data_IF_878338921425
#
_entry.id   IF_878338921425
#
_cell.length_a   1.000
_cell.length_b   1.000
_cell.length_c   1.000
_cell.angle_alpha   90.00
_cell.angle_beta   90.00
_cell.angle_gamma   90.00
#
_symmetry.space_group_name_H-M   'P 1'
#
loop_
_entity.id
_entity.type
_entity.pdbx_description
1 polymer ?
#
# COMPACT_ATOMS: atom_id res chain seq x y z
N UNK A 1 4.27 25.58 -6.24
CA UNK A 1 3.47 24.35 -5.26
C UNK A 1 4.53 22.77 -5.71
N UNK A 2 5.20 21.92 -4.83
CA UNK A 2 5.82 20.85 -5.63
C UNK A 2 4.79 19.60 -5.96
N UNK A 3 4.95 19.20 -5.89
CA UNK A 3 4.19 17.77 -7.17
C UNK A 3 3.50 16.88 -6.30
N UNK A 4 4.32 16.76 -5.08
CA UNK A 4 4.15 15.79 -4.12
C UNK A 4 2.70 16.35 -2.91
N UNK A 5 2.95 17.44 -2.97
CA UNK A 5 2.48 18.77 -2.19
C UNK A 5 0.67 18.46 -2.65
N UNK A 6 0.49 18.49 -3.92
CA UNK A 6 -0.45 18.64 -4.58
C UNK A 6 -1.07 17.40 -4.86
N UNK A 7 -0.04 16.54 -5.15
CA UNK A 7 -1.02 15.05 -4.81
C UNK A 7 -1.48 14.90 -3.69
N UNK A 8 -0.47 14.94 -2.01
CA UNK A 8 -1.24 15.01 -0.80
C UNK A 8 -2.35 15.65 -0.47
N UNK A 9 -2.56 16.91 -1.05
CA UNK A 9 -4.16 17.82 -0.72
C UNK A 9 -5.08 16.93 -1.60
N UNK A 10 -4.79 16.79 -2.80
CA UNK A 10 -5.82 16.03 -3.81
C UNK A 10 -6.04 14.90 -2.84
N UNK A 11 -5.46 13.79 -2.57
CA UNK A 11 -5.53 12.60 -1.19
C UNK A 11 -6.48 12.93 -0.37
N UNK A 12 -6.17 14.24 0.50
CA UNK A 12 -6.59 14.39 1.59
C UNK A 12 -8.38 15.24 1.40
N UNK A 13 -8.54 15.62 0.15
CA UNK A 13 -9.54 16.53 -0.09
C UNK A 13 -10.45 16.01 -0.74
N UNK A 14 -10.04 15.67 -1.87
CA UNK A 14 -10.63 15.43 -3.20
C UNK A 14 -11.50 16.56 -4.17
N UNK A 15 -10.18 17.78 -3.81
CA UNK A 15 -10.88 18.62 -4.39
C UNK A 15 -10.66 18.87 -6.11
N UNK A 16 -11.26 18.42 -7.32
CA UNK A 16 -11.36 18.74 -8.26
C UNK A 16 -10.28 19.68 -8.71
N UNK A 17 -10.50 21.25 -8.75
CA UNK A 17 -9.29 22.03 -8.82
C UNK A 17 -7.94 22.08 -8.37
N UNK A 18 -7.84 21.02 -7.21
CA UNK A 18 -6.34 20.52 -7.01
C UNK A 18 -6.40 19.03 -7.99
N UNK A 19 -7.02 18.36 -8.58
CA UNK A 19 -6.66 17.51 -9.64
C UNK A 19 -6.34 18.12 -10.76
N UNK A 20 -6.88 18.96 -10.96
CA UNK A 20 -7.00 19.54 -12.23
C UNK A 20 -5.41 20.22 -12.41
N UNK A 21 -4.87 20.85 -11.28
CA UNK A 21 -3.14 21.53 -11.59
C UNK A 21 -2.72 20.35 -10.79
N UNK A 22 -2.45 19.38 -10.49
CA UNK A 22 -1.68 18.04 -9.85
C UNK A 22 -1.28 17.61 -11.21
N UNK A 23 -2.48 17.49 -12.43
CA UNK A 23 -2.99 16.22 -13.12
C UNK A 23 -1.52 17.06 -14.70
N UNK A 24 -1.48 18.34 -14.43
CA UNK A 24 -0.96 19.49 -15.26
C UNK A 24 0.40 19.24 -15.40
N UNK A 25 0.34 19.43 -13.92
CA UNK A 25 2.26 19.61 -13.24
C UNK A 25 2.43 18.02 -13.41
N UNK A 26 2.46 17.00 -13.13
CA UNK A 26 2.51 15.68 -13.59
C UNK A 26 2.85 15.34 -15.12
N UNK A 27 2.00 16.04 -15.92
CA UNK A 27 1.41 16.11 -17.60
C UNK A 27 2.99 16.62 -17.60
N UNK A 28 3.25 17.76 -17.29
CA UNK A 28 4.63 18.67 -17.86
C UNK A 28 6.01 17.93 -17.17
N UNK A 29 5.91 17.43 -16.07
CA UNK A 29 7.16 16.51 -15.55
C UNK A 29 7.60 15.46 -16.48
N UNK A 30 6.05 14.38 -16.88
CA UNK A 30 6.37 13.41 -17.81
C UNK A 30 7.19 14.21 -19.26
N UNK A 31 6.56 15.13 -19.67
CA UNK A 31 6.73 15.41 -20.95
C UNK A 31 8.10 15.95 -20.86
N UNK A 32 9.15 16.70 -20.02
CA UNK A 32 10.41 16.81 -19.60
C UNK A 32 11.67 15.90 -19.29
N UNK A 33 10.87 14.79 -18.64
CA UNK A 33 11.65 13.61 -18.27
C UNK A 33 10.41 12.03 -18.38
N UNK A 34 10.27 11.60 -19.42
CA UNK A 34 9.32 10.82 -19.48
C UNK A 34 9.83 9.44 -18.67
N UNK A 35 10.55 9.13 -18.74
CA UNK A 35 10.87 7.82 -17.63
C UNK A 35 11.26 7.99 -16.42
N UNK A 36 11.10 8.96 -15.47
CA UNK A 36 11.26 8.74 -13.75
C UNK A 36 10.06 7.94 -13.25
N UNK A 37 10.42 6.86 -13.43
CA UNK A 37 9.52 5.98 -12.19
C UNK A 37 8.96 6.27 -11.18
N UNK A 38 9.77 7.02 -10.52
CA UNK A 38 8.95 7.60 -9.26
C UNK A 38 7.33 9.07 -9.80
N UNK A 39 7.91 9.24 -10.55
CA UNK A 39 6.99 11.14 -11.62
C UNK A 39 5.94 9.71 -11.83
N UNK A 40 6.08 8.32 -12.64
CA UNK A 40 4.95 7.91 -13.36
C UNK A 40 4.23 7.16 -12.10
N UNK A 41 4.74 6.78 -11.01
CA UNK A 41 4.03 5.99 -9.92
C UNK A 41 3.39 7.16 -9.50
N UNK A 42 3.44 8.20 -8.94
CA UNK A 42 3.04 9.20 -8.11
C UNK A 42 1.85 9.67 -9.45
N UNK A 43 2.02 10.11 -10.47
CA UNK A 43 1.08 10.48 -11.23
C UNK A 43 -0.57 9.11 -11.39
N UNK A 44 0.32 7.81 -11.28
CA UNK A 44 -0.88 6.66 -11.16
C UNK A 44 -1.61 6.89 -9.91
N UNK A 45 -1.19 7.04 -9.14
CA UNK A 45 -1.52 7.66 -7.70
C UNK A 45 -2.72 8.05 -7.71
N UNK A 46 -2.57 9.23 -8.30
CA UNK A 46 -3.16 10.86 -8.65
C UNK A 46 -4.76 10.35 -9.54
N UNK A 47 -4.35 9.50 -10.53
CA UNK A 47 -5.42 8.87 -11.45
C UNK A 47 -6.15 8.23 -10.70
N UNK A 48 -5.81 7.62 -9.57
CA UNK A 48 -6.16 6.21 -9.01
C UNK A 48 -7.48 6.97 -7.81
N UNK A 49 -6.86 8.00 -7.43
CA UNK A 49 -7.30 8.59 -6.67
C UNK A 49 -8.78 9.57 -7.13
N UNK A 50 -8.75 9.92 -8.25
CA UNK A 50 -9.50 10.51 -9.45
C UNK A 50 -10.66 10.09 -9.56
N UNK A 51 -10.88 8.53 -8.88
CA UNK A 51 -12.01 7.46 -9.71
C UNK A 51 -11.79 6.53 -10.63
N UNK A 52 -12.62 5.34 -10.99
CA UNK A 52 -12.18 4.19 -11.59
C UNK A 52 -13.10 4.62 -12.93
N UNK A 53 -12.70 6.09 -13.53
CA UNK A 53 -12.59 6.32 -15.10
C UNK A 53 -11.48 5.99 -14.83
N UNK A 54 -10.24 6.53 -14.17
CA UNK A 54 -8.91 6.33 -14.01
C UNK A 54 -8.11 5.09 -13.68
N UNK A 55 -8.74 4.18 -13.49
CA UNK A 55 -7.76 2.33 -12.97
C UNK A 55 -7.04 2.57 -14.70
N UNK A 56 -7.64 2.59 -15.38
CA UNK A 56 -6.95 1.60 -16.31
C UNK A 56 -6.02 2.51 -16.75
N UNK A 57 -5.70 3.82 -16.89
CA UNK A 57 -4.43 4.74 -16.82
C UNK A 57 -3.33 4.72 -15.73
N UNK A 58 -4.03 4.40 -14.56
CA UNK A 58 -3.14 4.19 -13.40
C UNK A 58 -2.60 2.95 -13.70
N UNK A 59 -3.41 2.49 -13.98
CA UNK A 59 -2.41 0.74 -14.58
C UNK A 59 -1.26 0.72 -15.27
N UNK A 60 -1.89 1.84 -16.49
CA UNK A 60 -0.80 1.77 -17.69
C UNK A 60 0.98 2.73 -16.87
N UNK A 61 0.53 3.73 -16.01
CA UNK A 61 1.47 4.66 -15.31
C UNK A 61 2.28 3.77 -14.23
N UNK A 62 1.39 2.59 -13.47
CA UNK A 62 1.89 1.63 -12.97
C UNK A 62 3.50 0.92 -13.73
N UNK A 63 2.54 0.36 -14.28
CA UNK A 63 3.59 -0.66 -15.78
C UNK A 63 4.66 0.02 -16.56
N UNK A 64 4.85 1.35 -16.51
CA UNK A 64 5.81 2.25 -16.81
C UNK A 64 6.62 2.50 -15.78
N UNK A 65 6.34 2.33 -14.88
CA UNK A 65 7.01 3.31 -13.08
C UNK A 65 8.04 1.83 -13.37
N UNK A 66 7.59 0.28 -13.71
CA UNK A 66 8.41 -0.81 -12.86
C UNK A 66 9.20 -1.25 -14.47
N UNK A 67 8.36 -0.84 -15.40
CA UNK A 67 10.09 -0.44 -16.78
C UNK A 67 10.72 0.40 -16.67
N UNK A 68 10.58 1.60 -16.01
CA UNK A 68 11.89 2.32 -15.90
C UNK A 68 12.70 1.86 -14.63
N UNK A 69 11.58 1.36 -13.77
CA UNK A 69 12.63 0.83 -12.69
C UNK A 69 12.57 -0.53 -11.76
N UNK A 70 12.56 -1.11 -12.07
CA UNK A 70 11.73 -2.83 -11.30
C UNK A 70 12.43 -2.93 -9.86
N UNK A 71 13.06 -1.96 -9.81
CA UNK A 71 13.43 -2.22 -8.07
C UNK A 71 12.83 -1.59 -7.38
N UNK A 72 12.03 -0.51 -8.15
CA UNK A 72 11.13 0.49 -7.27
C UNK A 72 9.71 -0.12 -6.66
N UNK A 73 9.41 -0.63 -5.38
CA UNK A 73 8.36 -1.27 -5.38
C UNK A 73 7.00 -0.75 -5.32
N UNK A 74 6.85 0.70 -4.96
CA UNK A 74 5.55 0.79 -4.50
C UNK A 74 4.65 0.86 -5.82
N UNK A 75 5.10 0.81 -6.98
CA UNK A 75 4.06 0.57 -8.34
C UNK A 75 3.83 -0.63 -8.52
N UNK A 76 4.59 -1.76 -8.20
CA UNK A 76 4.45 -3.25 -7.67
C UNK A 76 2.85 -3.71 -6.87
N UNK A 77 2.82 -3.23 -5.69
CA UNK A 77 1.65 -3.09 -4.90
C UNK A 77 0.36 -2.26 -5.67
N UNK A 78 0.66 -1.10 -5.89
CA UNK A 78 -0.15 -0.37 -6.88
C UNK A 78 -1.14 -1.63 -7.73
N UNK A 79 0.22 -1.69 -8.94
CA UNK A 79 -0.38 -2.55 -9.79
C UNK A 79 -1.11 -3.78 -9.56
N UNK A 80 -1.18 -4.47 -8.68
CA UNK A 80 -1.80 -5.85 -8.00
C UNK A 80 -3.07 -5.29 -7.95
N UNK A 81 -3.05 -4.00 -7.08
CA UNK A 81 -4.49 -3.60 -6.64
C UNK A 81 -5.54 -3.60 -7.86
N UNK A 82 -4.88 -2.29 -8.64
CA UNK A 82 -5.78 -1.76 -9.49
C UNK A 82 -6.01 -3.28 -10.74
N UNK A 83 -4.93 -3.78 -10.95
CA UNK A 83 -5.92 -4.93 -11.75
C UNK A 83 -6.69 -6.24 -11.48
N UNK A 84 -6.33 -6.19 -9.52
CA UNK A 84 -7.62 -6.95 -8.83
C UNK A 84 -8.86 -6.38 -8.94
N UNK A 85 -8.77 -4.76 -9.48
CA UNK A 85 -10.08 -4.09 -9.04
C UNK A 85 -10.66 -4.13 -10.62
N UNK A 86 -10.13 -4.41 -11.58
CA UNK A 86 -10.08 -4.51 -13.01
C UNK A 86 -10.78 -6.17 -13.32
N UNK A 87 -10.63 -6.72 -12.21
CA UNK A 87 -10.91 -8.31 -12.71
C UNK A 87 -9.70 -9.21 -13.33
N UNK A 88 -8.81 -8.53 -13.52
CA UNK A 88 -7.55 -9.18 -13.99
C UNK A 88 -6.49 -9.67 -13.30
N UNK A 89 -6.77 -9.82 -12.36
CA UNK A 89 -6.09 -11.14 -10.92
C UNK A 89 -5.44 -11.97 -11.45
N UNK A 90 -5.64 -13.00 -12.14
CA UNK A 90 -4.96 -13.78 -13.00
C UNK A 90 -3.65 -13.19 -13.84
N UNK A 91 -3.85 -12.23 -14.15
CA UNK A 91 -2.88 -11.59 -15.61
C UNK A 91 -1.68 -10.89 -14.32
N UNK A 92 -1.58 -10.40 -13.09
CA UNK A 92 -1.24 -10.39 -12.08
C UNK A 92 -0.63 -11.41 -11.35
N UNK A 93 -1.04 -12.76 -11.31
CA UNK A 93 -0.69 -13.84 -10.95
C UNK A 93 0.39 -14.24 -11.88
N UNK A 94 0.27 -14.34 -13.00
CA UNK A 94 1.00 -14.78 -14.28
C UNK A 94 2.38 -13.48 -14.17
N UNK A 95 2.45 -12.54 -14.18
CA UNK A 95 3.61 -11.69 -14.66
C UNK A 95 4.43 -11.80 -13.38
N UNK A 96 3.71 -11.85 -11.58
CA UNK A 96 5.12 -12.19 -11.30
C UNK A 96 5.47 -13.51 -10.50
N UNK A 97 4.51 -14.13 -11.18
CA UNK A 97 4.70 -15.83 -11.25
C UNK A 97 6.18 -16.05 -11.97
N UNK A 98 6.25 -14.86 -13.53
CA UNK A 98 7.13 -15.19 -14.08
C UNK A 98 8.56 -14.73 -13.88
N UNK A 99 8.03 -13.49 -13.19
CA UNK A 99 9.73 -12.43 -12.42
C UNK A 99 9.81 -13.48 -11.18
N UNK A 100 9.24 -13.94 -10.42
CA UNK A 100 9.50 -15.63 -9.64
C UNK A 100 10.38 -16.28 -10.02
N UNK A 101 10.32 -16.92 -10.97
CA UNK A 101 10.80 -18.38 -12.18
C UNK A 101 12.00 -17.47 -13.00
N UNK A 102 12.19 -15.72 -12.81
CA UNK A 102 13.45 -15.52 -13.46
C UNK A 102 14.40 -15.07 -12.22
N UNK A 103 13.86 -15.52 -11.44
CA UNK A 103 14.71 -14.48 -9.35
C UNK A 103 14.37 -15.55 -8.01
N UNK A 104 14.25 -16.27 -8.81
CA UNK A 104 13.66 -17.65 -7.58
C UNK A 104 14.33 -17.40 -6.01
N UNK A 105 15.58 -16.55 -5.69
CA UNK A 105 16.49 -16.01 -4.67
C UNK A 105 16.05 -14.95 -4.36
N UNK A 106 14.89 -14.01 -5.42
CA UNK A 106 14.91 -12.60 -4.44
C UNK A 106 13.30 -12.54 -4.00
N UNK A 107 13.68 -12.11 -2.51
CA UNK A 107 12.55 -12.30 -1.23
C UNK A 107 11.39 -11.31 -2.22
N UNK A 108 11.64 -10.18 -2.90
CA UNK A 108 10.75 -9.13 -3.38
C UNK A 108 9.91 -9.96 -4.26
N UNK A 109 10.23 -11.09 -4.97
CA UNK A 109 9.50 -11.95 -6.48
C UNK A 109 8.59 -12.61 -5.20
N UNK A 110 9.07 -13.37 -4.21
CA UNK A 110 8.02 -14.10 -3.34
C UNK A 110 6.96 -12.78 -2.91
N UNK A 111 7.50 -11.99 -2.17
CA UNK A 111 6.21 -10.77 -1.94
C UNK A 111 5.61 -10.33 -2.75
N UNK A 112 5.87 -10.09 -3.83
CA UNK A 112 5.14 -9.65 -5.01
C UNK A 112 3.82 -10.92 -5.36
N UNK A 113 4.47 -11.51 -5.94
CA UNK A 113 3.25 -13.08 -5.87
C UNK A 113 2.89 -13.43 -4.88
N UNK A 114 2.93 -13.41 -3.66
CA UNK A 114 2.32 -13.53 -2.62
C UNK A 114 1.14 -12.07 -2.34
N UNK A 115 1.23 -10.93 -2.74
CA UNK A 115 0.46 -9.95 -2.44
C UNK A 115 -0.62 -10.12 -3.94
N UNK A 116 -0.34 -10.78 -5.17
CA UNK A 116 -0.96 -11.13 -6.28
C UNK A 116 -2.32 -12.09 -5.88
N UNK A 117 -1.62 -13.49 -5.34
CA UNK A 117 -2.45 -14.38 -4.79
C UNK A 117 -3.47 -13.98 -3.49
N UNK A 118 -2.94 -13.06 -2.54
CA UNK A 118 -3.51 -13.10 -1.44
C UNK A 118 -4.85 -11.68 -1.92
N UNK A 119 -4.68 -11.10 -3.08
CA UNK A 119 -5.68 -10.25 -3.72
C UNK A 119 -6.64 -11.03 -4.15
N UNK A 120 -6.09 -11.78 -4.77
CA UNK A 120 -7.17 -12.63 -5.89
C UNK A 120 -7.60 -13.85 -4.58
N UNK A 121 -7.31 -14.07 -3.57
CA UNK A 121 -7.85 -14.79 -2.30
C UNK A 121 -7.61 -16.37 -2.45
N UNK A 122 -6.36 -16.63 -3.08
CA UNK A 122 -6.04 -17.93 -2.76
C UNK A 122 -4.68 -17.96 -1.98
N UNK A 123 -5.63 -17.98 -0.79
CA UNK A 123 -4.78 -18.26 0.01
C UNK A 123 -3.54 -19.27 0.26
N UNK A 124 -4.15 -20.42 -0.04
CA UNK A 124 -3.37 -21.28 -0.40
C UNK A 124 -2.32 -21.21 -1.12
N UNK A 125 -2.00 -20.77 -2.16
CA UNK A 125 -0.69 -20.41 -3.03
C UNK A 125 0.36 -19.20 -2.45
N UNK A 126 -0.72 -18.06 -1.56
CA UNK A 126 -0.27 -17.08 -0.90
C UNK A 126 0.75 -17.88 0.09
N UNK A 127 -0.01 -18.52 0.65
CA UNK A 127 0.51 -19.31 2.13
C UNK A 127 1.75 -19.62 1.62
N UNK A 128 1.78 -20.97 0.72
CA UNK A 128 3.43 -21.36 0.22
C UNK A 128 4.93 -20.61 -0.54
N UNK A 129 3.90 -19.46 -1.18
CA UNK A 129 4.56 -18.54 -1.52
C UNK A 129 5.72 -17.73 -0.65
N UNK A 130 4.66 -17.27 0.45
CA UNK A 130 5.18 -16.32 1.95
C UNK A 130 6.44 -17.25 2.69
N UNK A 131 5.81 -19.32 2.92
CA UNK A 131 7.04 -19.29 3.61
C UNK A 131 8.17 -19.49 2.66
N UNK A 132 7.65 -19.99 1.77
CA UNK A 132 9.22 -20.24 0.42
C UNK A 132 10.07 -18.93 0.71
N UNK A 133 9.52 -17.42 0.53
CA UNK A 133 10.04 -16.22 0.65
C UNK A 133 10.95 -16.07 2.01
N UNK A 134 9.87 -16.39 3.32
CA UNK A 134 10.78 -16.04 4.60
C UNK A 134 11.70 -17.25 5.14
N UNK A 135 11.57 -18.53 4.08
CA UNK A 135 12.56 -19.48 3.98
C UNK A 135 14.31 -18.51 3.64
N UNK A 136 14.34 -17.86 2.48
CA UNK A 136 15.66 -17.07 2.24
C UNK A 136 15.69 -16.20 2.87
N UNK A 137 14.71 -15.26 3.45
CA UNK A 137 14.95 -14.00 3.89
C UNK A 137 14.03 -13.85 5.37
N UNK A 138 14.20 -14.52 6.68
CA UNK A 138 13.15 -14.55 7.51
C UNK A 138 13.11 -13.40 8.32
N UNK A 139 13.80 -12.29 7.83
CA UNK A 139 13.96 -10.66 8.72
C UNK A 139 13.32 -10.16 7.88
N UNK A 140 12.44 -10.61 6.27
CA UNK A 140 12.19 -9.51 5.89
C UNK A 140 10.89 -8.83 6.02
N UNK A 141 10.47 -7.13 6.12
CA UNK A 141 9.48 -6.81 6.63
C UNK A 141 7.84 -6.90 5.83
N UNK A 142 8.42 -6.90 4.30
CA UNK A 142 7.23 -7.37 3.38
C UNK A 142 6.54 -8.56 3.25
N UNK A 143 7.37 -9.88 3.30
CA UNK A 143 7.22 -10.92 3.78
C UNK A 143 6.01 -11.42 4.89
N UNK A 144 6.91 -10.46 5.71
CA UNK A 144 6.46 -10.61 7.46
C UNK A 144 5.17 -9.80 7.04
N UNK A 145 5.11 -8.75 6.79
CA UNK A 145 3.54 -8.02 6.73
C UNK A 145 2.31 -8.86 6.14
N UNK A 146 2.93 -9.36 4.48
CA UNK A 146 2.23 -10.61 4.01
C UNK A 146 1.43 -12.02 4.65
N UNK A 147 2.28 -12.05 5.74
CA UNK A 147 2.47 -12.86 6.36
C UNK A 147 0.59 -12.91 7.55
N UNK A 148 0.94 -11.44 7.95
CA UNK A 148 0.09 -10.75 9.12
C UNK A 148 -1.55 -10.85 7.77
N UNK A 149 -1.14 -10.00 6.71
CA UNK A 149 -2.53 -9.90 5.61
C UNK A 149 -2.96 -11.65 5.47
N UNK A 150 -2.04 -12.79 5.35
CA UNK A 150 -2.36 -14.22 5.39
C UNK A 150 -3.38 -14.52 6.68
N UNK A 151 -3.02 -14.06 7.66
CA UNK A 151 -3.68 -14.78 8.65
C UNK A 151 -5.18 -14.04 9.46
N UNK A 152 -4.83 -12.40 9.19
CA UNK A 152 -5.99 -11.68 9.15
C UNK A 152 -7.17 -12.48 8.04
N UNK A 153 -7.02 -12.73 6.65
CA UNK A 153 -7.39 -13.04 5.60
C UNK A 153 -8.62 -14.98 6.02
N UNK A 154 -7.45 -15.32 6.74
CA UNK A 154 -8.02 -16.15 7.11
C UNK A 154 -8.53 -16.58 8.40
N UNK A 155 -8.75 -15.58 9.15
CA UNK A 155 -9.82 -15.44 10.69
C UNK A 155 -8.47 -15.31 11.98
N UNK A 156 -7.51 -15.65 11.23
CA UNK A 156 -6.46 -15.38 12.75
C UNK A 156 -6.18 -14.09 13.21
N UNK A 157 -6.78 -13.32 13.82
CA UNK A 157 -6.88 -11.81 13.58
C UNK A 157 -5.30 -11.63 14.73
N UNK A 158 -5.09 -12.67 16.32
CA UNK A 158 -4.36 -12.11 16.78
C UNK A 158 -2.59 -12.61 16.60
N UNK A 159 -2.69 -13.21 15.91
CA UNK A 159 -1.71 -14.02 14.48
C UNK A 159 -1.44 -12.71 13.85
N UNK A 160 -2.04 -12.07 12.42
CA UNK A 160 -2.05 -10.81 12.33
C UNK A 160 -1.40 -9.75 12.77
N UNK A 161 -2.07 -9.00 14.40
CA UNK A 161 -1.48 -8.44 14.75
C UNK A 161 0.12 -8.62 15.40
N UNK A 162 0.73 -9.85 15.72
CA UNK A 162 1.70 -10.13 15.66
C UNK A 162 2.49 -10.30 14.81
N UNK A 163 2.35 -10.32 13.37
CA UNK A 163 3.32 -10.00 12.52
C UNK A 163 3.07 -8.82 11.99
N UNK A 164 2.19 -8.43 12.46
CA UNK A 164 2.59 -6.35 11.44
C UNK A 164 3.11 -5.63 12.55
N UNK A 165 3.24 -6.64 14.21
CA UNK A 165 4.23 -5.63 15.12
C UNK A 165 5.53 -5.64 14.58
N UNK A 166 5.93 -7.13 14.40
CA UNK A 166 7.47 -7.71 13.68
C UNK A 166 7.69 -6.86 12.47
N UNK A 167 6.73 -6.91 11.24
CA UNK A 167 7.20 -6.37 10.68
C UNK A 167 7.48 -4.78 10.18
N UNK A 168 6.52 -4.03 11.29
CA UNK A 168 6.99 -2.55 11.43
C UNK A 168 7.85 -2.48 12.27
N UNK A 169 8.46 -3.83 13.21
CA UNK A 169 9.95 -3.34 13.81
C UNK A 169 11.17 -3.88 12.87
N UNK A 170 10.93 -4.95 12.12
CA UNK A 170 11.77 -4.87 10.86
C UNK A 170 12.16 -3.70 10.25
N UNK A 171 10.93 -2.96 9.65
CA UNK A 171 10.67 -1.69 8.56
C UNK A 171 10.07 -0.23 9.33
N UNK A 172 10.71 -0.16 10.02
CA UNK A 172 9.74 0.94 10.91
C UNK A 172 9.56 2.17 10.12
N UNK A 173 9.93 2.41 8.62
CA UNK A 173 9.65 3.14 7.67
C UNK A 173 8.31 2.99 6.81
N UNK A 174 8.03 1.81 6.80
CA UNK A 174 6.89 1.58 6.57
C UNK A 174 5.32 1.51 7.11
N UNK A 175 4.34 2.62 7.34
CA UNK A 175 3.68 2.37 8.14
C UNK A 175 2.49 1.66 7.93
N UNK A 176 2.32 0.82 6.77
CA UNK A 176 1.55 -0.38 6.03
C UNK A 176 0.79 -0.87 7.17
N UNK A 177 2.19 -1.35 8.30
CA UNK A 177 1.54 -2.74 8.99
C UNK A 177 0.84 -2.12 10.54
N UNK A 178 1.27 -0.49 10.71
CA UNK A 178 0.69 0.10 11.47
C UNK A 178 -1.10 0.60 11.53
N UNK A 179 -1.31 0.87 9.95
CA UNK A 179 -2.70 0.54 9.43
C UNK A 179 -3.20 -0.21 9.59
N UNK A 180 -2.73 -1.43 9.17
CA UNK A 180 -3.54 -2.76 9.35
C UNK A 180 -4.23 -3.03 10.30
N UNK A 181 -3.26 -3.14 11.42
CA UNK A 181 -3.24 -2.65 12.94
C UNK A 181 -4.31 -2.00 13.73
N UNK A 182 -4.37 -0.95 13.24
CA UNK A 182 -5.55 0.05 13.37
C UNK A 182 -6.73 -0.39 13.11
N UNK A 183 -6.82 -0.72 12.06
CA UNK A 183 -8.14 -1.18 10.95
C UNK A 183 -8.83 -2.43 11.70
N UNK A 184 -8.15 -3.30 12.01
CA UNK A 184 -8.21 -4.69 12.63
C UNK A 184 -8.83 -4.22 13.87
N UNK A 185 -7.91 -3.78 14.94
CA UNK A 185 -8.57 -3.27 16.54
C UNK A 185 -9.51 -2.76 15.97
N UNK A 186 -10.37 -1.81 15.14
CA UNK A 186 -11.42 -1.27 14.85
C UNK A 186 -12.69 -2.29 14.54
N UNK A 187 -12.56 -3.16 13.84
CA UNK A 187 -13.59 -4.26 13.50
C UNK A 187 -13.31 -5.07 14.84
N UNK A 188 -12.93 -5.21 15.71
CA UNK A 188 -12.85 -5.75 16.72
C UNK A 188 -13.60 -5.28 18.16
N UNK A 189 -13.90 -3.87 17.56
CA UNK A 189 -14.40 -2.78 18.72
C UNK A 189 -13.24 -2.62 19.98
N UNK A 190 -12.11 -2.69 19.67
CA UNK A 190 -10.76 -2.58 20.36
C UNK A 190 -10.88 -1.53 20.35
N UNK A 191 -11.34 -0.11 20.74
CA UNK A 191 -11.61 1.45 20.17
C UNK A 191 -10.29 2.19 20.85
N UNK A 192 -9.91 1.33 22.33
CA UNK A 192 -8.71 2.29 22.74
C UNK A 192 -7.87 2.03 22.29
N UNK A 193 -7.52 0.56 21.67
CA UNK A 193 -5.97 0.43 21.03
C UNK A 193 -6.32 0.77 19.44
N UNK A 194 -7.01 0.54 18.83
CA UNK A 194 -7.22 1.17 17.92
C UNK A 194 -6.66 2.84 17.39
N UNK A 195 -7.56 3.91 18.71
CA UNK A 195 -7.34 4.91 19.26
C UNK A 195 -5.28 5.56 19.22
N UNK A 196 -4.67 4.53 19.74
CA UNK A 196 -3.67 4.50 20.19
C UNK A 196 -2.49 4.54 19.29
N UNK A 197 -3.31 3.56 18.10
CA UNK A 197 -2.14 2.90 16.82
C UNK A 197 -2.36 4.50 15.86
N UNK A 198 -3.78 4.90 15.78
CA UNK A 198 -3.85 6.37 15.10
C UNK A 198 -2.78 7.46 15.63
N UNK A 199 -3.04 7.59 17.03
CA UNK A 199 -1.82 9.04 17.41
C UNK A 199 -0.48 8.48 17.57
N UNK A 200 -0.24 7.18 17.14
CA UNK A 200 1.20 6.71 16.77
C UNK A 200 1.63 7.40 15.09
N UNK A 201 0.79 6.65 14.63
CA UNK A 201 0.34 6.87 13.19
C UNK A 201 1.01 8.82 12.97
N UNK A 202 -0.07 9.44 13.44
CA UNK A 202 0.15 11.02 13.49
C UNK A 202 1.31 11.50 13.94
N UNK A 203 1.53 11.24 15.40
CA UNK A 203 3.34 11.48 15.44
C UNK A 203 4.33 11.18 14.48
N UNK A 204 4.30 9.92 14.20
CA UNK A 204 5.38 9.50 13.13
C UNK A 204 5.22 10.47 11.70
N UNK A 205 3.98 10.74 11.27
CA UNK A 205 3.77 11.61 10.11
C UNK A 205 4.09 12.67 10.37
N UNK A 206 4.23 13.38 11.76
CA UNK A 206 4.62 14.92 11.98
C UNK A 206 6.06 14.76 12.24
N UNK A 207 6.54 13.83 13.03
CA UNK A 207 8.06 14.02 13.11
C UNK A 207 8.94 13.57 11.63
N UNK A 208 8.32 13.47 10.96
CA UNK A 208 9.07 12.56 9.30
C UNK A 208 8.81 14.32 8.22
N UNK A 209 7.75 14.88 8.78
CA UNK A 209 7.28 16.25 7.87
C UNK A 209 6.34 15.46 6.82
N UNK A 210 5.36 14.72 7.16
CA UNK A 210 4.40 14.29 6.04
C UNK A 210 2.87 14.99 6.93
N UNK A 211 3.21 16.24 7.61
CA UNK A 211 2.14 16.75 8.44
C UNK A 211 0.73 16.44 7.23
N UNK A 212 0.65 16.52 6.08
CA UNK A 212 -0.90 16.71 5.90
C UNK A 212 -1.29 15.10 5.55
N UNK A 213 -0.27 14.27 5.28
CA UNK A 213 -0.32 12.47 5.02
C UNK A 213 -1.20 12.21 7.18
N UNK A 214 -1.07 13.32 7.74
CA UNK A 214 -1.34 12.75 9.16
C UNK A 214 -2.98 13.35 9.10
N UNK A 215 -3.42 13.92 8.56
CA UNK A 215 -4.99 14.62 8.24
C UNK A 215 -6.29 13.34 7.93
N UNK A 216 -5.89 12.03 7.19
CA UNK A 216 -6.70 11.38 7.26
C UNK A 216 -6.75 10.60 8.36
N UNK A 217 -5.33 9.99 9.23
CA UNK A 217 -5.72 9.80 10.77
C UNK A 217 -6.20 10.12 11.80
N UNK A 218 -5.64 11.82 11.71
CA UNK A 218 -6.88 12.63 12.58
C UNK A 218 -8.23 12.51 12.62
N UNK A 219 -8.63 12.16 11.29
CA UNK A 219 -10.25 12.21 10.96
C UNK A 219 -10.48 10.99 11.89
N UNK A 220 -10.18 9.56 11.38
CA UNK A 220 -10.40 8.32 12.03
C UNK A 220 -10.29 8.55 13.87
N UNK A 221 -9.43 8.97 13.74
CA UNK A 221 -8.74 9.49 15.55
C UNK A 221 -9.84 10.18 16.47
N UNK A 222 -10.64 11.07 15.38
CA UNK A 222 -11.63 11.94 16.00
C UNK A 222 -13.26 11.40 15.90
N UNK A 223 -13.05 10.38 14.88
CA UNK A 223 -14.28 9.40 14.90
C UNK A 223 -14.73 8.31 15.85
N UNK A 224 -13.38 7.80 16.46
CA UNK A 224 -13.39 6.93 17.55
C UNK A 224 -13.44 7.46 18.59
N UNK A 225 -13.24 8.48 19.26
CA UNK A 225 -12.95 9.51 20.52
C UNK A 225 -14.42 9.94 20.68
N UNK A 226 -15.28 10.29 19.43
CA UNK A 226 -16.82 10.47 19.85
C UNK A 226 -17.32 8.99 20.20
N UNK A 227 -16.95 8.29 19.66
CA UNK A 227 -17.88 6.42 19.82
C UNK A 227 -17.23 6.22 21.10
N UNK A 228 -15.95 6.77 21.45
CA UNK A 228 -15.67 6.08 23.34
C UNK A 228 -16.42 7.25 23.81
N UNK A 229 -16.49 8.39 23.69
CA UNK A 229 -17.02 9.10 24.68
C UNK A 229 -18.79 9.18 24.85
N UNK A 230 -19.42 7.90 23.78
CA UNK A 230 -21.05 7.99 23.68
C UNK A 230 -21.15 6.78 24.14
N UNK A 231 -20.40 5.75 24.63
CA UNK A 231 -20.01 4.60 25.44
C UNK A 231 -19.75 4.69 27.08
#
# INVERSE_FOLDING_TARGET
>A
MEKKELLERYEAFGDESVYAEARRVYEQALADDGGDARVLHEFGYLQECHGRRAIRAAAACYERAIDADPQYDPPHRQLIYVMTALGQAGQAIDRYRQQLAAALADPRAHNFLAGAYLHARDYDQAAQVIHAGLELAPDDPSLTEQQGDLFEATGRPEDALACWQRAFTLGPDNLSPRYSTAFLLERQDRLAEAAAEWRFIIGWCEEHGYAISADWPRRMLQGLEARLAGS
#
